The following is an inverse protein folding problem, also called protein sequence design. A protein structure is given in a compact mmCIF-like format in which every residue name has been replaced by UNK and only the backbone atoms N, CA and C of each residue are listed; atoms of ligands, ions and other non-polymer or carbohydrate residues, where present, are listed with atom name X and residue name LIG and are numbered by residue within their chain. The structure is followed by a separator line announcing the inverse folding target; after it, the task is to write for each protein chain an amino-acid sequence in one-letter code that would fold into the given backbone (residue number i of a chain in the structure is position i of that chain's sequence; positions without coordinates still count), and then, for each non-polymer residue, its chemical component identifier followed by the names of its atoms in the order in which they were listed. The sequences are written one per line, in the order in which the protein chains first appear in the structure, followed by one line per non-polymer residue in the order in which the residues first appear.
data_IF_650079676904
#
_entry.id   IF_650079676904
#
_cell.length_a   1.000
_cell.length_b   1.000
_cell.length_c   1.000
_cell.angle_alpha   90.00
_cell.angle_beta   90.00
_cell.angle_gamma   90.00
#
_symmetry.space_group_name_H-M   'P 1'
#
loop_
_entity.id
_entity.type
_entity.pdbx_description
1 polymer ?
#
# COMPACT_ATOMS: atom_id res chain seq x y z
N UNK A 1 8.98 7.78 -16.61
CA UNK A 1 9.35 7.63 -14.99
C UNK A 1 8.36 6.21 -15.16
N UNK A 2 9.25 5.36 -14.36
CA UNK A 2 9.19 4.26 -13.90
C UNK A 2 7.45 4.16 -12.94
N UNK A 3 6.54 3.73 -13.47
CA UNK A 3 5.35 3.42 -12.36
C UNK A 3 4.65 2.30 -12.11
N UNK A 4 3.50 1.96 -11.70
CA UNK A 4 2.99 0.43 -11.88
C UNK A 4 2.09 1.16 -12.62
N UNK A 5 1.12 0.24 -13.54
CA UNK A 5 0.79 0.25 -14.92
C UNK A 5 -0.83 0.14 -14.08
N UNK A 6 -1.68 0.56 -14.25
CA UNK A 6 -3.35 0.68 -13.72
C UNK A 6 -4.57 0.46 -14.75
N UNK A 7 -5.15 -0.24 -15.15
CA UNK A 7 -6.42 0.35 -16.24
C UNK A 7 -7.52 0.00 -14.95
N UNK A 8 -8.42 1.07 -15.92
CA UNK A 8 -9.47 1.92 -15.34
C UNK A 8 -11.01 1.33 -15.69
N UNK A 9 -11.85 0.55 -14.79
CA UNK A 9 -13.03 0.25 -15.10
C UNK A 9 -14.04 0.99 -14.51
N UNK A 10 -15.42 0.84 -15.03
CA UNK A 10 -16.18 1.51 -15.20
C UNK A 10 -17.44 1.18 -14.38
N UNK A 11 -18.17 1.13 -13.17
CA UNK A 11 -19.42 0.29 -12.76
C UNK A 11 -20.42 -0.02 -14.37
N UNK A 12 -20.69 -1.32 -14.73
CA UNK A 12 -21.87 -1.36 -15.57
C UNK A 12 -23.14 -0.06 -15.56
N UNK A 13 -23.36 0.06 -13.98
CA UNK A 13 -24.48 0.00 -13.71
C UNK A 13 -24.89 1.73 -13.97
N UNK A 14 -23.38 2.82 -13.43
CA UNK A 14 -23.21 4.34 -13.52
C UNK A 14 -22.76 4.39 -15.03
N UNK A 15 -22.84 3.77 -16.21
CA UNK A 15 -22.37 4.20 -17.54
C UNK A 15 -23.50 4.49 -17.86
N UNK A 16 -24.03 5.87 -18.06
CA UNK A 16 -24.71 6.79 -19.15
C UNK A 16 -24.45 7.13 -20.15
N UNK A 17 -22.71 6.96 -20.16
CA UNK A 17 -22.10 7.95 -20.91
C UNK A 17 -20.75 7.07 -22.02
N UNK A 18 -20.43 6.35 -21.22
CA UNK A 18 -18.96 5.30 -22.09
C UNK A 18 -19.92 3.85 -22.08
N UNK A 19 -19.57 3.20 -23.00
CA UNK A 19 -19.72 1.91 -23.62
C UNK A 19 -18.55 0.87 -23.24
N UNK A 20 -19.04 -0.14 -21.87
CA UNK A 20 -18.31 -0.47 -21.24
C UNK A 20 -18.54 -1.73 -22.03
N UNK A 21 -19.52 -2.21 -22.88
CA UNK A 21 -19.16 -3.67 -23.76
C UNK A 21 -17.79 -3.92 -24.02
N UNK A 22 -17.31 -5.14 -23.22
CA UNK A 22 -15.92 -5.80 -23.26
C UNK A 22 -15.15 -5.59 -21.69
N UNK A 23 -15.62 -5.08 -21.20
CA UNK A 23 -15.02 -4.86 -19.56
C UNK A 23 -14.80 -6.14 -18.79
N UNK A 24 -15.31 -7.10 -19.18
CA UNK A 24 -15.60 -8.18 -18.61
C UNK A 24 -14.34 -8.87 -19.24
N UNK A 25 -14.30 -9.17 -20.60
CA UNK A 25 -13.58 -9.55 -21.53
C UNK A 25 -11.84 -9.53 -21.61
N UNK A 26 -11.89 -8.05 -21.11
CA UNK A 26 -10.91 -7.26 -20.66
C UNK A 26 -9.74 -7.32 -19.54
N UNK A 27 -10.82 -7.43 -18.59
CA UNK A 27 -10.30 -7.95 -17.24
C UNK A 27 -9.73 -9.60 -17.15
N UNK A 28 -10.25 -10.70 -17.70
CA UNK A 28 -10.05 -11.97 -18.24
C UNK A 28 -8.73 -11.93 -18.92
N UNK A 29 -8.54 -10.94 -19.63
CA UNK A 29 -7.49 -10.66 -21.00
C UNK A 29 -6.18 -10.64 -19.49
N UNK A 30 -6.40 -9.05 -18.89
CA UNK A 30 -5.35 -8.91 -18.05
C UNK A 30 -4.81 -9.91 -17.24
N UNK A 31 -5.99 -10.37 -16.33
CA UNK A 31 -5.64 -11.84 -15.62
C UNK A 31 -5.28 -13.27 -16.35
N UNK A 32 -5.60 -13.41 -17.65
CA UNK A 32 -4.55 -14.59 -18.40
C UNK A 32 -3.13 -14.28 -18.77
N UNK A 33 -3.04 -12.88 -19.10
CA UNK A 33 -1.62 -11.96 -18.95
C UNK A 33 -0.86 -11.88 -17.74
N UNK A 34 -1.52 -11.63 -16.74
CA UNK A 34 -0.55 -11.29 -15.52
C UNK A 34 -0.77 -12.22 -14.71
N UNK A 35 -1.61 -13.33 -14.38
CA UNK A 35 -1.90 -14.60 -13.65
C UNK A 35 -2.56 -14.27 -12.74
N UNK A 36 -2.03 -13.02 -11.66
CA UNK A 36 -2.99 -12.35 -10.59
C UNK A 36 -2.54 -10.82 -10.58
N UNK A 37 -3.59 -10.28 -10.34
CA UNK A 37 -3.94 -8.97 -10.63
C UNK A 37 -4.57 -8.35 -8.73
N UNK A 38 -4.02 -6.89 -8.36
CA UNK A 38 -4.83 -6.40 -7.39
C UNK A 38 -6.01 -5.50 -7.97
N UNK A 39 -6.65 -5.63 -7.50
CA UNK A 39 -8.12 -5.28 -7.94
C UNK A 39 -8.41 -4.08 -6.39
N UNK A 40 -8.84 -2.86 -6.78
CA UNK A 40 -9.03 -1.62 -5.86
C UNK A 40 -9.93 -0.70 -5.88
N UNK A 41 -10.74 -0.38 -5.39
CA UNK A 41 -11.69 0.78 -5.49
C UNK A 41 -10.55 1.82 -6.26
N UNK A 42 -11.01 3.05 -6.68
CA UNK A 42 -10.64 3.71 -7.24
C UNK A 42 -10.68 5.20 -6.17
N UNK A 43 -12.06 5.39 -5.34
CA UNK A 43 -11.98 6.19 -4.35
C UNK A 43 -11.65 5.65 -2.84
N UNK A 44 -11.17 4.28 -2.55
CA UNK A 44 -10.67 3.78 -1.71
C UNK A 44 -9.19 4.48 -0.77
N UNK A 45 -9.47 4.80 0.10
CA UNK A 45 -8.46 4.59 1.47
C UNK A 45 -8.28 3.71 2.44
N UNK A 46 -6.73 3.91 3.22
CA UNK A 46 -6.32 3.23 4.20
C UNK A 46 -6.49 1.48 3.65
N UNK A 47 -5.83 0.94 2.72
CA UNK A 47 -5.71 0.14 2.25
C UNK A 47 -7.31 -1.09 1.91
N UNK A 48 -8.17 -0.63 2.35
CA UNK A 48 -9.83 -0.97 2.12
C UNK A 48 -10.30 -1.27 0.69
N UNK A 49 -10.94 -2.62 1.01
CA UNK A 49 -11.45 -2.76 -0.85
C UNK A 49 -10.26 -3.16 -1.68
N UNK A 50 -9.41 -3.69 -1.43
CA UNK A 50 -7.85 -3.76 -1.93
C UNK A 50 -8.26 -5.10 -2.20
N UNK A 51 -8.13 -5.90 -3.24
CA UNK A 51 -8.30 -7.49 -3.24
C UNK A 51 -7.26 -8.15 -4.85
N UNK A 52 -6.19 -9.18 -4.00
CA UNK A 52 -5.59 -10.01 -4.61
C UNK A 52 -6.75 -11.05 -5.71
N UNK A 53 -6.55 -11.26 -6.63
CA UNK A 53 -7.21 -11.92 -7.33
C UNK A 53 -6.19 -12.72 -8.77
N UNK A 54 -6.04 -14.37 -8.30
CA UNK A 54 -5.36 -15.18 -9.47
C UNK A 54 -6.33 -16.17 -10.32
N UNK A 55 -7.67 -16.11 -10.09
CA UNK A 55 -8.82 -16.68 -10.79
C UNK A 55 -9.83 -16.04 -11.15
N UNK A 56 -10.79 -16.62 -11.72
CA UNK A 56 -11.75 -16.17 -12.65
C UNK A 56 -13.14 -15.48 -11.71
N UNK A 57 -13.35 -16.79 -10.17
CA UNK A 57 -13.83 -16.39 -9.22
C UNK A 57 -14.03 -15.50 -8.30
N UNK A 58 -12.66 -15.26 -7.93
CA UNK A 58 -11.75 -14.07 -7.13
C UNK A 58 -11.94 -12.81 -7.89
N UNK A 59 -11.66 -12.72 -9.23
CA UNK A 59 -11.88 -11.57 -10.04
C UNK A 59 -13.50 -10.66 -9.76
N UNK A 60 -14.82 -11.71 -9.88
CA UNK A 60 -16.04 -11.83 -9.73
C UNK A 60 -16.33 -11.27 -8.85
N UNK A 61 -15.63 -11.94 -7.45
CA UNK A 61 -15.68 -11.22 -6.22
C UNK A 61 -15.48 -10.02 -5.99
N UNK A 62 -14.37 -9.85 -6.59
CA UNK A 62 -13.51 -8.46 -6.33
C UNK A 62 -14.04 -7.13 -6.72
N UNK A 63 -14.96 -7.59 -8.09
CA UNK A 63 -15.96 -6.68 -9.31
C UNK A 63 -17.10 -6.11 -8.35
N UNK A 64 -17.86 -7.58 -7.80
CA UNK A 64 -18.71 -7.15 -7.25
C UNK A 64 -18.71 -6.38 -5.69
N UNK A 65 -17.62 -6.65 -4.91
CA UNK A 65 -17.39 -6.12 -3.78
C UNK A 65 -17.11 -4.55 -3.85
N UNK A 66 -16.09 -4.45 -5.07
CA UNK A 66 -15.66 -3.16 -5.24
C UNK A 66 -17.10 -2.09 -5.83
N UNK A 67 -17.86 -2.59 -6.72
CA UNK A 67 -18.94 -1.65 -7.55
C UNK A 67 -19.82 -1.62 -6.32
N UNK A 68 -20.32 -2.21 -5.39
CA UNK A 68 -21.27 -2.26 -4.51
C UNK A 68 -21.09 -0.55 -3.53
N UNK A 69 -19.87 -0.35 -3.94
CA UNK A 69 -19.32 0.58 -3.44
C UNK A 69 -18.68 1.98 -3.59
N UNK A 70 -18.39 1.62 -4.74
CA UNK A 70 -17.32 2.37 -5.86
C UNK A 70 -17.72 2.29 -7.18
N UNK A 71 -17.94 3.55 -8.24
CA UNK A 71 -18.58 3.33 -9.39
C UNK A 71 -17.14 3.37 -10.36
N UNK A 72 -15.94 2.98 -9.65
CA UNK A 72 -15.06 2.92 -10.29
C UNK A 72 -13.73 1.79 -10.04
N UNK A 73 -13.11 1.21 -10.84
CA UNK A 73 -12.17 -0.12 -10.06
C UNK A 73 -10.77 0.25 -10.95
N UNK A 74 -9.83 0.55 -10.45
CA UNK A 74 -8.26 0.01 -11.06
C UNK A 74 -7.70 -1.27 -10.82
N UNK A 75 -7.24 -1.24 -11.64
CA UNK A 75 -6.69 -3.15 -11.82
C UNK A 75 -5.04 -2.73 -11.97
N UNK A 76 -4.37 -3.33 -11.64
CA UNK A 76 -3.06 -3.55 -11.93
C UNK A 76 -2.37 -5.16 -11.46
N UNK A 77 -1.31 -4.97 -12.03
CA UNK A 77 -0.87 -6.67 -12.16
C UNK A 77 -0.42 -6.65 -10.69
N UNK A 78 -0.32 -7.59 -10.34
CA UNK A 78 0.50 -7.98 -8.93
C UNK A 78 2.22 -7.96 -8.80
N UNK A 79 2.54 -7.24 -8.34
CA UNK A 79 4.14 -7.39 -7.76
C UNK A 79 4.55 -7.71 -6.65
N UNK A 80 5.77 -8.72 -6.94
CA UNK A 80 6.08 -9.11 -5.41
C UNK A 80 6.86 -7.63 -5.13
N UNK A 81 6.46 -7.46 -4.01
CA UNK A 81 7.39 -6.36 -3.09
C UNK A 81 8.09 -6.58 -2.27
N UNK A 82 9.30 -6.15 -2.21
CA UNK A 82 10.47 -6.33 -1.50
C UNK A 82 10.29 -5.27 -0.28
N UNK A 83 9.82 -4.16 -0.91
CA UNK A 83 10.01 -2.87 0.38
C UNK A 83 8.91 -1.91 -0.35
N UNK A 84 7.86 -0.89 0.89
CA UNK A 84 7.07 0.12 -0.01
C UNK A 84 7.73 1.05 0.76
N UNK A 85 8.04 2.21 0.33
CA UNK A 85 8.30 3.30 1.02
C UNK A 85 7.02 4.52 0.69
N UNK A 86 7.25 5.37 1.65
CA UNK A 86 6.07 6.75 1.11
C UNK A 86 7.30 7.83 1.43
N UNK A 87 7.27 9.11 0.52
CA UNK A 87 7.84 9.99 0.13
C UNK A 87 7.27 11.00 0.46
N UNK A 88 7.10 11.66 1.43
CA UNK A 88 6.28 13.47 1.91
C UNK A 88 7.02 14.20 0.90
N UNK A 89 5.90 15.29 -0.67
CA UNK A 89 7.18 15.92 -0.91
C UNK A 89 6.00 17.38 -0.84
N UNK A 90 6.51 18.40 -0.25
CA UNK A 90 5.91 19.87 -0.30
C UNK A 90 6.90 20.87 -1.17
N UNK A 91 6.34 21.48 -1.86
CA UNK A 91 6.95 22.64 -2.88
C UNK A 91 8.50 22.10 -3.40
N UNK A 92 8.09 21.29 -4.53
CA UNK A 92 9.05 20.28 -4.77
C UNK A 92 10.30 19.87 -3.91
N UNK A 93 10.22 19.99 -2.79
CA UNK A 93 11.22 19.34 -1.73
C UNK A 93 10.85 17.88 -0.97
N UNK A 94 11.75 16.88 -0.84
CA UNK A 94 11.43 15.88 -0.19
C UNK A 94 10.97 16.26 1.51
N UNK A 95 10.28 15.83 2.61
CA UNK A 95 10.10 16.21 3.23
C UNK A 95 10.73 15.34 4.47
N UNK A 96 10.16 13.99 4.21
CA UNK A 96 9.98 12.89 4.68
C UNK A 96 9.85 11.55 3.83
N UNK A 97 11.14 10.65 3.99
CA UNK A 97 10.96 9.14 3.85
C UNK A 97 10.78 8.10 4.61
N UNK A 98 9.93 7.38 4.61
CA UNK A 98 10.21 6.09 5.28
C UNK A 98 9.65 4.76 4.45
N UNK A 99 9.77 3.77 4.87
CA UNK A 99 9.63 2.38 4.74
C UNK A 99 8.03 2.28 5.74
N UNK A 100 7.01 1.35 5.11
CA UNK A 100 6.13 0.50 5.25
C UNK A 100 6.16 -0.55 5.67
N UNK A 101 6.84 -1.12 6.76
CA UNK A 101 7.42 -2.36 7.37
C UNK A 101 6.44 -3.17 7.74
N UNK A 102 6.08 -4.48 6.87
CA UNK A 102 4.51 -5.39 7.07
C UNK A 102 5.18 -6.30 8.59
N UNK A 103 4.34 -6.19 9.55
CA UNK A 103 3.98 -7.19 10.49
C UNK A 103 4.03 -8.26 10.16
N UNK A 104 5.42 -9.09 10.92
CA UNK A 104 5.77 -10.85 10.56
C UNK A 104 5.67 -11.02 12.40
N UNK A 105 5.76 -12.47 12.23
CA UNK A 105 5.80 -13.16 13.25
C UNK A 105 7.27 -14.08 13.06
N UNK A 106 8.08 -14.05 14.23
CA UNK A 106 9.60 -14.51 14.00
C UNK A 106 9.25 -15.93 14.67
N UNK A 107 9.47 -16.66 13.99
CA UNK A 107 9.58 -18.58 14.21
C UNK A 107 11.13 -18.73 15.54
N UNK A 108 10.34 -19.53 16.40
CA UNK A 108 11.41 -19.72 17.03
C UNK A 108 11.76 -21.78 17.30
N UNK A 109 11.27 -21.82 16.54
CA UNK A 109 11.71 -23.30 16.50
C UNK A 109 10.85 -24.36 17.55
N UNK A 110 10.08 -23.99 18.28
CA UNK A 110 9.43 -24.80 19.13
C UNK A 110 7.74 -24.10 19.01
N UNK A 111 7.33 -22.96 19.24
CA UNK A 111 6.32 -22.81 18.94
C UNK A 111 5.26 -23.19 17.79
N UNK A 112 4.12 -22.93 17.75
CA UNK A 112 3.06 -23.28 16.63
C UNK A 112 3.24 -21.60 16.13
N UNK A 113 2.63 -21.30 15.01
CA UNK A 113 1.93 -20.02 14.48
C UNK A 113 1.32 -19.36 15.38
N UNK A 114 0.25 -20.52 15.37
CA UNK A 114 -1.11 -19.76 16.29
C UNK A 114 -0.13 -19.15 17.57
N UNK A 115 0.43 -19.99 18.55
CA UNK A 115 1.03 -19.30 19.50
C UNK A 115 1.79 -18.25 19.65
N UNK A 116 2.64 -18.00 17.99
CA UNK A 116 3.47 -16.60 18.09
C UNK A 116 2.61 -15.44 17.53
N UNK A 117 1.40 -16.00 16.75
CA UNK A 117 0.24 -15.20 16.49
C UNK A 117 -0.36 -14.39 18.06
N UNK A 118 -0.70 -14.98 19.27
CA UNK A 118 -1.38 -14.85 20.12
C UNK A 118 -0.19 -14.05 21.48
N UNK A 119 0.76 -14.63 20.83
CA UNK A 119 2.08 -13.32 22.01
C UNK A 119 1.98 -12.29 21.53
N UNK A 120 2.02 -12.09 19.93
CA UNK A 120 2.31 -11.04 19.09
C UNK A 120 0.97 -10.00 19.52
N UNK A 121 -0.68 -10.57 19.27
CA UNK A 121 -1.47 -10.22 19.66
C UNK A 121 -1.83 -9.46 21.04
N UNK A 122 -1.14 -9.88 22.00
CA UNK A 122 -1.23 -9.55 23.40
C UNK A 122 -0.29 -8.28 23.77
N UNK A 123 1.08 -8.47 22.71
CA UNK A 123 2.06 -7.34 23.03
C UNK A 123 1.63 -6.27 22.31
N UNK A 124 0.56 -6.06 21.12
CA UNK A 124 0.16 -4.76 20.31
C UNK A 124 -1.52 -4.96 20.68
N UNK A 125 -1.82 -4.87 21.37
CA UNK A 125 -3.22 -5.02 21.79
C UNK A 125 -4.30 -3.79 21.25
N UNK A 126 -3.73 -3.04 21.39
CA UNK A 126 -3.63 -1.32 20.80
C UNK A 126 -3.87 -1.23 19.23
N UNK A 127 -2.94 -1.91 18.49
CA UNK A 127 -2.33 -1.83 17.69
C UNK A 127 -3.67 -2.93 16.05
N UNK A 128 -4.36 -1.98 14.99
CA UNK A 128 -5.10 -2.61 14.49
C UNK A 128 -3.97 -3.49 13.38
N UNK A 129 -3.85 -5.02 13.66
CA UNK A 129 -3.29 -5.95 12.46
C UNK A 129 -4.44 -6.51 12.13
N UNK A 130 -4.54 -6.53 10.81
CA UNK A 130 -4.71 -7.29 9.81
C UNK A 130 -3.94 -8.99 9.41
N UNK A 131 -4.72 -9.85 9.50
CA UNK A 131 -3.36 -10.78 9.04
C UNK A 131 -4.50 -11.71 7.91
N UNK A 132 -3.78 -12.64 7.37
CA UNK A 132 -4.76 -13.82 6.33
C UNK A 132 -3.89 -15.01 6.31
N UNK A 133 -4.34 -15.60 7.10
CA UNK A 133 -3.45 -16.53 7.63
C UNK A 133 -4.29 -18.04 6.94
N UNK A 134 -3.61 -18.78 6.22
CA UNK A 134 -4.59 -20.21 6.23
C UNK A 134 -4.49 -21.00 7.45
N UNK A 135 -5.59 -21.67 7.16
CA UNK A 135 -5.75 -22.19 8.53
C UNK A 135 -4.77 -23.35 9.12
N UNK A 136 -4.39 -24.32 7.52
CA UNK A 136 -2.93 -25.23 7.88
C UNK A 136 -2.06 -24.67 8.07
N UNK A 137 -1.61 -23.62 8.25
CA UNK A 137 -0.51 -23.01 9.00
C UNK A 137 -0.29 -22.43 10.22
N UNK A 138 -1.79 -22.70 11.20
CA UNK A 138 -2.17 -22.27 12.27
C UNK A 138 -0.81 -23.44 13.58
N UNK A 139 -0.68 -24.16 12.87
CA UNK A 139 -0.18 -25.77 13.42
C UNK A 139 0.89 -25.64 13.38
N UNK A 140 1.78 -25.34 12.30
CA UNK A 140 2.99 -25.30 11.60
C UNK A 140 4.08 -24.45 12.76
N UNK A 141 5.30 -25.01 12.87
CA UNK A 141 6.17 -24.46 13.61
C UNK A 141 7.41 -23.94 12.57
N UNK A 142 8.12 -22.68 12.97
CA UNK A 142 8.74 -22.09 11.96
C UNK A 142 10.34 -22.08 12.68
N UNK A 143 11.60 -22.63 11.53
CA UNK A 143 12.54 -22.80 12.23
C UNK A 143 12.88 -21.40 13.37
N UNK A 144 13.62 -20.88 14.02
CA UNK A 144 13.96 -19.93 14.39
C UNK A 144 14.68 -18.97 13.61
N UNK A 145 14.36 -17.64 13.78
CA UNK A 145 14.93 -16.92 12.86
C UNK A 145 13.96 -16.68 11.70
N UNK A 146 13.18 -17.44 11.42
CA UNK A 146 12.12 -17.60 10.26
C UNK A 146 11.19 -16.70 10.19
N UNK A 147 11.11 -15.36 8.99
CA UNK A 147 9.47 -14.39 9.08
C UNK A 147 8.55 -15.29 8.36
N UNK A 148 7.35 -14.61 9.19
CA UNK A 148 5.93 -15.15 8.72
C UNK A 148 5.17 -13.53 8.56
N UNK A 149 5.03 -13.27 7.57
CA UNK A 149 4.49 -12.32 7.18
C UNK A 149 3.15 -12.43 7.47
N UNK A 150 2.57 -11.20 8.14
CA UNK A 150 0.99 -11.42 8.47
C UNK A 150 -0.34 -11.20 7.57
N UNK A 151 0.29 -10.49 6.80
CA UNK A 151 -0.50 -10.38 5.11
C UNK A 151 0.77 -9.67 4.55
N UNK A 152 -0.09 -9.03 2.86
CA UNK A 152 1.15 -8.89 1.97
C UNK A 152 0.93 -7.62 1.36
N UNK A 153 0.41 -6.55 2.32
CA UNK A 153 -0.14 -4.98 2.25
C UNK A 153 0.56 -4.06 2.98
N UNK A 154 1.31 -3.18 2.53
CA UNK A 154 2.29 -2.02 3.06
C UNK A 154 1.66 -1.35 3.76
N UNK A 155 0.06 -1.67 4.61
CA UNK A 155 -0.47 -0.28 4.72
C UNK A 155 -0.49 -0.05 6.48
N UNK A 156 0.17 1.28 6.90
CA UNK A 156 -0.24 1.55 8.16
C UNK A 156 -1.54 1.61 8.93
N UNK A 157 -2.53 1.59 8.07
CA UNK A 157 -3.95 1.32 8.68
C UNK A 157 -4.35 -0.11 8.92
N UNK A 158 -3.29 -1.34 8.53
CA UNK A 158 -3.35 -2.55 9.04
C UNK A 158 -2.39 -3.07 9.21
N UNK A 159 -1.63 -2.17 10.29
CA UNK A 159 -0.65 -2.47 11.36
C UNK A 159 0.71 -2.46 10.96
N UNK A 160 0.85 -2.04 9.12
CA UNK A 160 2.38 -1.87 9.01
C UNK A 160 3.29 -0.57 9.97
N UNK A 161 4.35 -0.50 10.25
CA UNK A 161 5.16 0.23 11.03
C UNK A 161 5.85 0.90 10.02
N UNK A 162 5.61 2.22 10.41
CA UNK A 162 6.58 3.27 9.96
C UNK A 162 8.27 3.42 10.01
N UNK A 163 9.25 3.53 9.02
CA UNK A 163 10.69 3.26 9.44
C UNK A 163 11.12 4.50 9.20
N UNK A 164 11.56 5.43 9.29
CA UNK A 164 12.53 6.27 8.74
C UNK A 164 13.58 6.08 7.69
N UNK A 165 13.83 5.98 6.78
CA UNK A 165 14.98 5.26 5.87
C UNK A 165 16.30 6.55 6.77
N UNK A 166 17.06 5.93 6.53
CA UNK A 166 18.82 6.35 7.07
C UNK A 166 19.63 7.06 6.31
N UNK A 167 19.75 5.40 4.94
CA UNK A 167 20.22 5.68 3.86
C UNK A 167 20.31 6.30 2.91
N UNK A 168 21.14 7.67 3.10
CA UNK A 168 21.46 8.55 2.10
C UNK A 168 21.21 8.26 0.44
N UNK A 169 21.71 7.31 -0.18
CA UNK A 169 21.61 7.12 -1.71
C UNK A 169 20.56 6.52 -1.91
N UNK A 170 19.81 5.29 -1.14
CA UNK A 170 18.65 5.12 -1.37
C UNK A 170 16.85 6.65 -0.88
N UNK A 171 17.94 7.21 0.06
CA UNK A 171 16.54 8.46 0.16
C UNK A 171 16.88 9.21 -1.04
N UNK A 172 18.05 9.68 -1.76
CA UNK A 172 18.40 10.34 -3.10
C UNK A 172 17.53 9.58 -4.19
N UNK A 173 17.55 8.50 -4.53
CA UNK A 173 16.68 7.59 -5.71
C UNK A 173 15.84 7.61 -5.62
N UNK A 174 14.66 7.26 -4.51
CA UNK A 174 13.74 7.78 -3.86
C UNK A 174 12.79 8.86 -4.00
N UNK A 175 13.72 10.21 -3.29
CA UNK A 175 13.67 11.80 -3.71
C UNK A 175 13.35 12.08 -5.40
N UNK A 176 14.31 11.49 -5.84
CA UNK A 176 14.41 12.28 -7.50
C UNK A 176 13.07 11.14 -8.18
N UNK A 177 12.62 10.34 -7.95
CA UNK A 177 11.52 9.27 -8.39
C UNK A 177 10.18 10.05 -8.24
N UNK A 178 9.76 10.94 -6.48
CA UNK A 178 9.34 11.19 -5.96
C UNK A 178 8.99 12.43 -6.73
N UNK A 179 9.89 13.59 -6.62
CA UNK A 179 9.80 14.74 -7.41
C UNK A 179 9.82 15.14 -8.83
N UNK A 180 9.83 13.80 -9.28
CA UNK A 180 9.96 14.17 -11.30
C UNK A 180 8.19 13.55 -10.79
N UNK A 181 7.88 12.66 -9.83
CA UNK A 181 6.29 11.82 -9.94
C UNK A 181 5.49 13.42 -9.72
N UNK A 182 5.64 14.65 -8.70
CA UNK A 182 4.90 15.51 -8.21
C UNK A 182 4.94 16.22 -9.37
N UNK A 183 6.02 16.34 -9.75
CA UNK A 183 6.02 17.38 -11.46
C UNK A 183 5.23 17.26 -12.10
N UNK A 184 5.28 16.04 -12.53
CA UNK A 184 4.32 15.39 -13.92
C UNK A 184 2.89 15.68 -13.60
N UNK A 185 2.16 15.75 -12.66
CA UNK A 185 0.81 16.01 -12.21
C UNK A 185 0.99 17.53 -11.41
N UNK A 186 1.58 18.25 -11.54
CA UNK A 186 1.54 19.85 -10.62
C UNK A 186 1.22 19.68 -9.83
N UNK A 187 1.46 18.29 -8.68
CA UNK A 187 0.98 18.72 -7.04
C UNK A 187 2.34 19.69 -6.25
N UNK A 188 1.55 20.29 -5.01
CA UNK A 188 2.96 20.93 -4.49
C UNK A 188 3.26 20.12 -2.79
N UNK A 189 1.43 19.43 -2.55
CA UNK A 189 1.88 18.80 -1.53
C UNK A 189 1.20 17.08 -1.32
N UNK A 190 1.97 16.48 -1.23
CA UNK A 190 1.77 15.04 -1.75
C UNK A 190 2.53 14.14 -0.66
N UNK A 191 2.02 12.60 -0.77
CA UNK A 191 2.55 11.55 -0.54
C UNK A 191 2.76 10.88 -1.48
N UNK A 192 3.97 10.21 -2.09
CA UNK A 192 4.05 9.13 -2.82
C UNK A 192 4.45 8.05 -2.84
N UNK A 193 3.69 7.14 -2.83
CA UNK A 193 3.91 5.86 -2.72
C UNK A 193 4.91 4.76 -3.41
N UNK A 194 6.30 4.21 -3.25
CA UNK A 194 7.36 3.61 -4.18
C UNK A 194 7.47 2.62 -3.97
N UNK A 195 7.35 1.45 -4.61
CA UNK A 195 7.48 0.08 -4.33
C UNK A 195 8.62 -0.32 -4.71
N UNK A 196 9.56 -1.13 -3.87
CA UNK A 196 10.40 -1.86 -4.59
C UNK A 196 10.29 -3.06 -5.20
N UNK A 197 11.14 -3.44 -5.93
CA UNK A 197 10.75 -5.16 -6.66
C UNK A 197 12.26 -5.53 -7.28
N UNK A 198 12.36 -6.77 -7.09
CA UNK A 198 13.69 -7.42 -7.67
C UNK A 198 14.31 -6.50 -8.33
N UNK A 199 13.94 -5.69 -9.46
CA UNK A 199 14.61 -5.30 -10.62
C UNK A 199 14.38 -3.00 -10.37
N UNK A 200 13.32 -3.12 -10.40
CA UNK A 200 13.12 -1.68 -9.77
C UNK A 200 12.58 -0.62 -8.62
N UNK A 201 12.40 0.09 -8.63
CA UNK A 201 11.44 0.85 -7.88
C UNK A 201 10.17 1.32 -8.98
N UNK A 202 9.27 1.78 -8.81
CA UNK A 202 8.15 1.57 -9.09
C UNK A 202 7.06 3.38 -8.63
N UNK A 203 6.82 3.99 -8.93
CA UNK A 203 5.84 4.67 -8.38
C UNK A 203 4.30 4.33 -8.53
N UNK A 204 3.72 3.70 -7.23
CA UNK A 204 2.39 3.21 -7.31
C UNK A 204 1.11 3.77 -6.87
N UNK A 205 1.31 5.02 -5.93
CA UNK A 205 0.33 6.08 -6.10
C UNK A 205 0.98 7.36 -5.84
N UNK A 206 -0.24 8.49 -6.05
CA UNK A 206 0.33 9.74 -5.27
C UNK A 206 -1.06 10.26 -4.86
N UNK A 207 -0.93 10.29 -3.37
CA UNK A 207 -1.90 11.00 -2.54
C UNK A 207 -1.61 12.74 -2.61
N UNK A 208 -3.06 13.10 -2.68
CA UNK A 208 -2.83 14.56 -2.49
C UNK A 208 -3.08 15.04 -0.78
N UNK A 209 -3.89 13.80 -0.69
CA UNK A 209 -4.55 13.61 1.15
C UNK A 209 -3.28 13.51 1.60
N UNK A 210 -2.40 13.90 2.42
CA UNK A 210 -1.41 13.93 3.08
C UNK A 210 -1.46 13.47 4.50
N UNK A 211 -1.71 12.05 5.14
CA UNK A 211 -2.02 11.53 5.94
C UNK A 211 -0.68 10.86 6.92
N UNK A 212 -0.39 11.72 8.35
CA UNK A 212 0.72 11.13 8.25
C UNK A 212 -0.18 10.65 10.31
N UNK A 213 -1.08 10.29 10.07
CA UNK A 213 -1.71 9.99 11.49
C UNK A 213 -0.90 8.70 12.07
N UNK A 214 -1.01 7.89 11.10
CA UNK A 214 -0.24 6.43 11.63
C UNK A 214 1.56 6.68 11.72
N UNK A 215 1.89 7.75 10.95
CA UNK A 215 3.74 7.68 11.61
C UNK A 215 3.79 8.71 12.55
N UNK A 216 2.74 9.72 13.10
CA UNK A 216 2.75 10.65 13.93
C UNK A 216 2.56 9.86 15.56
N UNK A 217 1.94 8.86 15.25
CA UNK A 217 1.05 7.93 16.47
C UNK A 217 2.15 7.32 17.24
N UNK A 218 3.50 7.05 16.93
CA UNK A 218 4.38 5.68 16.67
C UNK A 218 5.51 6.49 18.23
N UNK A 219 5.84 7.33 18.17
CA UNK A 219 6.20 8.36 19.07
C UNK A 219 5.84 9.92 19.13
N UNK A 220 6.85 10.79 20.09
CA UNK A 220 6.91 12.14 20.02
C UNK A 220 7.63 12.65 19.11
N UNK A 221 9.03 11.83 18.22
CA UNK A 221 9.95 12.48 17.71
C UNK A 221 9.28 12.88 16.05
N UNK A 222 8.59 11.46 15.62
CA UNK A 222 7.12 11.11 14.71
C UNK A 222 6.29 12.41 14.77
N UNK A 223 5.95 12.61 15.78
CA UNK A 223 4.65 13.81 16.32
C UNK A 223 5.32 14.62 15.80
N UNK A 224 6.02 15.21 16.09
CA UNK A 224 7.06 16.58 16.22
C UNK A 224 7.55 16.81 14.49
N UNK A 225 7.86 15.91 13.37
CA UNK A 225 7.96 15.79 12.39
C UNK A 225 6.88 16.15 11.36
N UNK A 226 5.82 15.24 11.95
CA UNK A 226 4.34 15.41 10.99
C UNK A 226 4.06 17.01 11.25
N UNK A 227 3.80 17.45 12.85
CA UNK A 227 3.64 18.37 12.76
C UNK A 227 4.45 19.86 12.33
N UNK A 228 5.28 19.48 11.55
CA UNK A 228 6.78 20.80 11.54
C UNK A 228 6.06 20.74 9.87
N UNK A 229 6.28 19.47 9.43
CA UNK A 229 5.65 19.30 8.01
C UNK A 229 4.36 20.01 7.64
N UNK A 230 3.14 19.98 8.69
CA UNK A 230 1.86 20.52 8.35
C UNK A 230 1.95 21.79 8.53
N UNK A 231 2.78 22.39 9.86
CA UNK A 231 3.21 23.86 9.68
C UNK A 231 3.20 24.77 8.61
N UNK A 232 4.61 24.13 7.77
CA UNK A 232 5.39 24.18 6.67
C UNK A 232 4.23 24.41 5.80
N UNK A 233 3.56 23.49 5.32
CA UNK A 233 2.51 23.33 4.60
C UNK A 233 1.44 24.31 4.81
N UNK A 234 0.80 24.70 5.72
CA UNK A 234 0.10 26.15 6.18
C UNK A 234 1.02 27.15 5.91
N UNK A 235 1.79 27.34 6.48
CA UNK A 235 2.58 28.45 6.03
C UNK A 235 2.86 28.94 4.63
N UNK A 236 3.37 27.95 3.85
CA UNK A 236 3.75 28.42 2.49
C UNK A 236 2.00 28.55 1.46
N UNK A 237 1.04 27.54 1.87
CA UNK A 237 -0.19 28.05 1.78
C UNK A 237 -0.97 29.61 1.62
N UNK A 238 -0.37 30.44 3.02
CA UNK A 238 -0.97 31.28 3.32
C UNK A 238 -0.09 32.54 2.54
N UNK A 239 0.98 32.15 2.00
CA UNK A 239 1.87 33.19 1.51
C UNK A 239 1.84 33.63 -0.07
#
# INVERSE_FOLDING_TARGET
MPVVEHTFFMSPVNIKYVGVSGNWSKLCELLNRHKKLVCKSNEGTGGNGVYLVSNQFELENAEYKIYNRSRSMAVCPFYEIENEFRVVVLDGKVKLVYRKNIPYLLGDGVSTLRQLLVAYLKENIDCPVSFNIPDEDYSKIFNSGKKYYLHWKHNLGQGANPEIVQDKELVGRLSDLALRAAKVVNIHFASIDIIETKNQYLVLEINSGVMMEYFSQLNDSNYQIAKDIYKEAIESMLS
#
